data_IF_565650814238
#
_entry.id   IF_565650814238
#
_cell.length_a   1.000
_cell.length_b   1.000
_cell.length_c   1.000
_cell.angle_alpha   90.00
_cell.angle_beta   90.00
_cell.angle_gamma   90.00
#
_symmetry.space_group_name_H-M   'P 1'
#
loop_
_entity.id
_entity.type
_entity.pdbx_description
1 polymer ?
#
# COMPACT_ATOMS: atom_id res chain seq x y z
N UNK A 1 -1.93 -20.58 9.15
CA UNK A 1 -0.28 -20.62 8.43
C UNK A 1 0.62 -21.61 9.20
N UNK A 2 1.45 -22.34 8.24
CA UNK A 2 2.49 -23.20 8.91
C UNK A 2 3.77 -22.32 8.96
N UNK A 3 4.34 -22.79 9.90
CA UNK A 3 5.85 -21.81 9.40
C UNK A 3 6.52 -22.45 8.82
N UNK A 4 6.57 -23.16 7.99
CA UNK A 4 7.34 -23.50 6.37
C UNK A 4 6.82 -23.15 5.12
N UNK A 5 5.50 -22.23 5.54
CA UNK A 5 4.88 -21.31 4.59
C UNK A 5 5.46 -19.82 4.36
N UNK A 6 6.50 -19.36 5.40
CA UNK A 6 6.67 -18.34 5.72
C UNK A 6 7.89 -18.28 5.14
N UNK A 7 8.42 -17.08 3.89
CA UNK A 7 9.64 -17.12 3.32
C UNK A 7 10.50 -15.56 3.53
N UNK A 8 11.54 -15.68 4.30
CA UNK A 8 12.15 -13.94 4.55
C UNK A 8 12.64 -13.46 3.14
N UNK A 9 11.97 -11.86 3.25
CA UNK A 9 12.34 -11.50 1.95
C UNK A 9 13.02 -9.98 2.81
N UNK A 10 14.18 -9.11 2.35
CA UNK A 10 14.50 -7.90 3.13
C UNK A 10 13.30 -6.64 2.97
N UNK A 11 12.77 -6.88 1.58
CA UNK A 11 11.98 -5.35 1.30
C UNK A 11 10.42 -6.25 1.11
N UNK A 12 9.73 -5.53 1.01
CA UNK A 12 8.26 -6.06 0.18
C UNK A 12 8.13 -5.80 -1.61
N UNK A 13 8.96 -4.70 -1.95
CA UNK A 13 8.83 -4.35 -3.05
C UNK A 13 10.32 -5.09 -3.70
N UNK A 14 11.36 -5.45 -3.19
CA UNK A 14 11.76 -6.49 -3.46
C UNK A 14 11.16 -7.95 -3.63
N UNK A 15 10.55 -8.10 -3.05
CA UNK A 15 9.49 -9.89 -3.11
C UNK A 15 8.60 -9.65 -4.30
N UNK A 16 7.79 -8.55 -4.42
CA UNK A 16 7.31 -8.26 -5.71
C UNK A 16 8.41 -8.62 -6.75
N UNK A 17 9.18 -7.86 -7.34
CA UNK A 17 10.10 -7.92 -8.08
C UNK A 17 10.73 -9.70 -8.62
N UNK A 18 11.12 -9.93 -7.26
CA UNK A 18 11.03 -11.30 -6.86
C UNK A 18 10.07 -12.07 -7.96
N UNK A 19 8.74 -12.42 -7.42
CA UNK A 19 7.75 -12.90 -8.09
C UNK A 19 7.36 -12.31 -9.15
N UNK A 20 7.23 -10.79 -9.79
CA UNK A 20 7.34 -10.85 -11.20
C UNK A 20 8.10 -11.70 -12.28
N UNK A 21 9.23 -11.50 -11.44
CA UNK A 21 10.35 -11.99 -12.27
C UNK A 21 10.45 -13.62 -12.32
N UNK A 22 9.76 -14.04 -11.28
CA UNK A 22 10.06 -15.57 -11.19
C UNK A 22 8.56 -16.58 -12.06
N UNK A 23 7.66 -15.63 -11.99
CA UNK A 23 6.53 -16.44 -12.32
C UNK A 23 5.73 -15.88 -14.15
N UNK A 24 6.42 -14.65 -14.44
CA UNK A 24 6.00 -13.85 -15.68
C UNK A 24 7.43 -13.46 -16.60
N UNK A 25 7.12 -13.60 -17.84
CA UNK A 25 8.12 -13.70 -18.66
C UNK A 25 8.17 -12.32 -19.21
N UNK A 26 9.42 -11.96 -20.14
CA UNK A 26 9.33 -10.39 -20.65
C UNK A 26 8.35 -9.83 -21.07
N UNK A 27 7.48 -8.94 -21.42
CA UNK A 27 6.22 -8.68 -22.02
C UNK A 27 5.14 -9.01 -21.60
N UNK A 28 5.31 -10.10 -20.93
CA UNK A 28 3.95 -10.22 -20.18
C UNK A 28 3.45 -8.87 -19.01
N UNK A 29 2.07 -9.62 -18.88
CA UNK A 29 1.67 -8.40 -18.41
C UNK A 29 0.93 -8.05 -17.03
N UNK A 30 1.09 -7.89 -15.83
CA UNK A 30 0.84 -7.63 -14.44
C UNK A 30 -0.37 -6.91 -14.13
N UNK A 31 -1.35 -7.01 -13.88
CA UNK A 31 -2.61 -6.21 -13.57
C UNK A 31 -2.19 -5.14 -11.90
N UNK A 32 -2.05 -3.98 -11.92
CA UNK A 32 -2.12 -3.07 -10.68
C UNK A 32 -2.79 -2.08 -10.84
N UNK A 33 -3.96 -1.93 -9.76
CA UNK A 33 -4.89 -0.83 -8.90
C UNK A 33 -4.37 0.67 -8.99
N UNK A 34 -4.64 1.65 -9.92
CA UNK A 34 -3.75 2.95 -9.37
C UNK A 34 -4.92 3.51 -9.00
N UNK A 35 -4.69 4.68 -8.75
CA UNK A 35 -3.23 4.71 -7.79
C UNK A 35 -2.63 3.98 -7.23
N UNK A 36 -1.24 3.58 -7.19
CA UNK A 36 -0.14 2.87 -6.35
C UNK A 36 0.97 3.17 -6.06
N UNK A 37 1.28 2.79 -5.00
CA UNK A 37 2.45 2.71 -4.47
C UNK A 37 3.74 2.54 -5.73
N UNK A 38 4.26 3.76 -6.05
CA UNK A 38 5.60 3.63 -7.10
C UNK A 38 6.14 2.54 -7.04
N UNK A 39 6.73 1.97 -6.02
CA UNK A 39 8.02 0.69 -5.99
C UNK A 39 7.38 -0.04 -6.45
N UNK A 40 5.59 -0.97 -6.54
CA UNK A 40 4.92 -1.69 -7.08
C UNK A 40 4.73 -1.43 -8.28
N UNK A 41 4.73 -0.73 -8.41
CA UNK A 41 4.99 -0.27 -10.62
C UNK A 41 6.21 -0.74 -10.84
N UNK A 42 7.16 -0.08 -10.37
CA UNK A 42 9.00 -0.48 -10.50
C UNK A 42 8.41 -1.86 -10.61
N UNK A 43 8.58 -2.65 -9.73
CA UNK A 43 8.69 -4.16 -9.70
C UNK A 43 8.13 -4.88 -10.90
N UNK A 44 7.39 -3.99 -11.59
CA UNK A 44 6.68 -4.70 -12.67
C UNK A 44 7.70 -4.09 -13.70
N UNK A 45 7.25 -3.01 -14.03
CA UNK A 45 8.62 -2.25 -15.60
C UNK A 45 9.72 -2.06 -15.25
N UNK A 46 10.77 -2.68 -14.43
CA UNK A 46 11.68 -2.34 -14.12
C UNK A 46 12.28 -4.21 -14.59
N UNK A 47 11.00 -5.06 -14.28
CA UNK A 47 11.03 -6.58 -14.42
C UNK A 47 10.81 -6.99 -16.02
N UNK A 48 10.93 -5.72 -17.53
CA UNK A 48 10.00 -5.69 -18.46
C UNK A 48 9.10 -6.11 -18.55
N UNK A 49 8.30 -6.19 -18.05
CA UNK A 49 6.72 -6.85 -17.92
C UNK A 49 5.49 -4.97 -17.82
N UNK A 50 4.63 -5.53 -18.95
CA UNK A 50 3.60 -4.33 -19.11
C UNK A 50 2.64 -4.08 -17.74
N UNK A 51 2.78 -3.01 -17.19
CA UNK A 51 1.80 -2.68 -16.51
C UNK A 51 0.49 -2.33 -16.83
N UNK A 52 -0.70 -3.34 -16.54
CA UNK A 52 -2.31 -2.94 -16.67
C UNK A 52 -2.44 -2.65 -15.87
N UNK A 53 -2.78 -1.20 -15.71
CA UNK A 53 -3.66 0.03 -14.69
C UNK A 53 -4.80 0.04 -15.15
N UNK A 54 -5.32 -0.77 -14.35
CA UNK A 54 -7.13 -0.67 -13.78
C UNK A 54 -7.04 0.38 -12.43
N UNK A 55 -7.37 1.11 -13.23
CA UNK A 55 -7.98 2.85 -11.89
C UNK A 55 -8.97 2.47 -11.24
N UNK A 56 -8.45 2.84 -9.91
CA UNK A 56 -9.60 2.93 -9.31
C UNK A 56 -10.50 4.02 -9.40
N UNK A 57 -11.85 3.36 -8.89
CA UNK A 57 -13.19 4.78 -9.46
C UNK A 57 -13.60 5.08 -7.75
N UNK A 58 -13.54 6.37 -7.72
CA UNK A 58 -13.97 7.37 -6.62
C UNK A 58 -15.44 7.61 -7.10
N UNK A 59 -16.62 6.57 -5.65
CA UNK A 59 -17.63 6.18 -5.34
C UNK A 59 -17.88 6.99 -4.49
N UNK A 60 -18.52 7.02 -4.42
CA UNK A 60 -19.41 8.23 -2.90
C UNK A 60 -18.82 8.35 -1.87
N UNK A 61 -17.57 9.04 -2.90
CA UNK A 61 -16.58 9.50 -1.72
C UNK A 61 -15.47 8.21 -0.81
N UNK A 62 -15.27 7.15 -1.62
CA UNK A 62 -14.95 5.90 -1.50
C UNK A 62 -13.90 5.51 -2.47
N UNK A 63 -12.68 5.16 -2.74
CA UNK A 63 -12.67 4.31 -4.13
C UNK A 63 -12.75 2.65 -3.75
N UNK A 64 -13.26 2.00 -5.02
CA UNK A 64 -13.40 0.89 -5.36
C UNK A 64 -13.05 -0.02 -6.44
N UNK A 65 -12.70 -0.79 -6.70
CA UNK A 65 -11.81 -1.81 -7.64
C UNK A 65 -13.24 -2.08 -8.59
N UNK A 66 -12.46 -1.29 -10.31
CA UNK A 66 -13.54 -2.07 -11.17
C UNK A 66 -13.48 -3.19 -11.96
N UNK A 67 -13.61 -4.33 -11.51
CA UNK A 67 -14.17 -5.78 -12.03
C UNK A 67 -14.16 -5.87 -13.75
N UNK A 68 -15.47 -4.68 -13.90
CA UNK A 68 -15.53 -4.84 -14.99
C UNK A 68 -14.43 -4.23 -15.93
N UNK A 69 -13.90 -3.04 -15.67
CA UNK A 69 -12.58 -2.62 -16.36
C UNK A 69 -11.52 -3.73 -16.52
N UNK A 70 -11.04 -4.76 -15.57
CA UNK A 70 -10.19 -5.56 -15.42
C UNK A 70 -10.32 -6.55 -16.58
N UNK A 71 -12.07 -6.75 -16.72
CA UNK A 71 -12.27 -8.04 -17.18
C UNK A 71 -11.85 -7.51 -18.94
N UNK A 72 -12.14 -6.22 -19.16
CA UNK A 72 -11.82 -5.78 -20.36
C UNK A 72 -10.58 -5.16 -20.49
N UNK A 73 -9.44 -5.54 -19.83
CA UNK A 73 -8.18 -4.87 -20.07
C UNK A 73 -7.58 -6.53 -20.28
N UNK A 74 -7.89 -7.35 -19.61
CA UNK A 74 -7.42 -9.24 -19.52
C UNK A 74 -6.96 -9.64 -20.73
N UNK A 75 -5.56 -9.95 -21.06
CA UNK A 75 -5.13 -10.66 -22.39
C UNK A 75 -4.71 -12.26 -21.94
N UNK A 76 -4.02 -12.68 -22.89
CA UNK A 76 -3.48 -14.33 -22.91
C UNK A 76 -2.06 -13.98 -22.16
N UNK A 77 -1.90 -12.56 -22.32
CA UNK A 77 -0.29 -12.49 -21.71
C UNK A 77 -0.47 -11.90 -20.34
N UNK A 78 -1.40 -11.93 -19.48
CA UNK A 78 -1.48 -11.69 -18.39
C UNK A 78 -1.94 -12.89 -17.51
N UNK A 79 -0.66 -12.95 -16.74
CA UNK A 79 -0.51 -13.33 -15.59
C UNK A 79 -0.68 -13.43 -14.06
N UNK A 80 -0.53 -12.22 -13.43
CA UNK A 80 -0.64 -11.88 -12.33
C UNK A 80 -1.54 -10.22 -11.81
N UNK A 81 -1.92 -10.64 -10.39
CA UNK A 81 -2.23 -9.24 -10.26
C UNK A 81 -1.86 -9.03 -8.87
N UNK A 82 -0.82 -7.45 -8.76
CA UNK A 82 -0.51 -7.06 -7.40
C UNK A 82 -1.40 -5.99 -6.68
N UNK A 83 -2.02 -6.84 -5.88
CA UNK A 83 -3.30 -5.77 -4.55
C UNK A 83 -2.27 -5.61 -3.76
N UNK A 84 -2.84 -4.14 -3.42
CA UNK A 84 -2.32 -3.83 -2.17
C UNK A 84 -3.49 -3.40 -1.27
N UNK A 85 -3.24 -3.76 0.48
CA UNK A 85 -4.47 -4.04 1.17
C UNK A 85 -3.99 -4.24 2.82
N UNK A 86 -3.84 -2.83 3.72
CA UNK A 86 -4.51 -1.53 3.37
C UNK A 86 -3.98 -0.78 1.68
N UNK A 87 -4.78 -0.11 1.05
CA UNK A 87 -4.20 0.46 -0.40
C UNK A 87 -3.53 1.62 0.34
N UNK A 88 -2.38 1.49 -0.47
CA UNK A 88 -1.27 3.25 -0.47
C UNK A 88 -1.44 3.52 -1.75
N UNK A 89 -1.73 4.72 -1.80
CA UNK A 89 -2.17 5.89 -1.03
C UNK A 89 -3.70 5.86 -0.61
N UNK A 90 -4.82 5.68 -0.66
CA UNK A 90 -6.34 5.97 -1.00
C UNK A 90 -6.51 5.48 0.37
N UNK A 91 -5.66 4.72 1.30
CA UNK A 91 -6.39 4.25 2.24
C UNK A 91 -7.74 3.13 2.72
N UNK A 92 -7.58 2.57 1.51
CA UNK A 92 -9.05 1.32 1.63
C UNK A 92 -8.69 0.46 2.12
N UNK A 93 -9.12 -0.11 2.71
CA UNK A 93 -9.08 -1.66 3.32
C UNK A 93 -10.62 -2.59 3.27
N UNK A 94 -9.84 -3.11 2.02
CA UNK A 94 -10.60 -4.09 1.36
C UNK A 94 -11.62 -5.49 2.41
N UNK A 95 -12.85 -5.19 1.63
CA UNK A 95 -13.82 -5.97 2.63
C UNK A 95 -13.48 -7.49 2.16
N UNK A 96 -14.25 -8.61 2.74
CA UNK A 96 -14.08 -9.85 2.61
C UNK A 96 -14.45 -9.77 1.16
N UNK A 97 -15.54 -9.36 0.66
CA UNK A 97 -16.51 -9.27 -0.31
C UNK A 97 -15.53 -9.37 -1.17
N UNK A 98 -14.77 -7.85 -1.24
CA UNK A 98 -13.85 -7.79 -1.99
C UNK A 98 -12.76 -8.20 -2.60
N UNK A 99 -12.14 -9.04 -1.78
CA UNK A 99 -11.35 -9.68 -1.94
C UNK A 99 -11.08 -11.42 -2.56
N UNK A 100 -12.45 -11.72 -1.96
CA UNK A 100 -13.24 -12.97 -2.15
C UNK A 100 -13.41 -12.68 -4.30
N UNK A 101 -14.16 -11.39 -4.40
CA UNK A 101 -14.35 -11.07 -5.92
C UNK A 101 -12.59 -10.69 -6.52
N UNK A 102 -11.96 -10.48 -6.14
CA UNK A 102 -10.51 -10.55 -7.12
C UNK A 102 -9.89 -11.95 -6.74
N UNK A 103 -10.17 -12.91 -5.84
CA UNK A 103 -9.59 -13.99 -5.82
C UNK A 103 -10.44 -14.65 -6.81
N UNK A 104 -11.72 -14.54 -6.87
CA UNK A 104 -12.53 -15.59 -7.98
C UNK A 104 -12.30 -14.72 -9.44
N UNK A 105 -11.79 -13.98 -9.88
CA UNK A 105 -11.60 -12.94 -11.01
C UNK A 105 -9.75 -13.84 -10.82
N UNK A 106 -8.74 -14.21 -10.29
CA UNK A 106 -7.37 -14.33 -10.16
C UNK A 106 -7.93 -16.21 -10.60
N UNK A 107 -8.66 -17.02 -10.32
CA UNK A 107 -9.16 -18.38 -10.39
C UNK A 107 -9.79 -18.56 -12.16
N UNK A 108 -10.59 -17.56 -12.04
CA UNK A 108 -11.25 -17.83 -13.79
C UNK A 108 -10.05 -17.35 -15.15
N UNK A 109 -9.42 -16.58 -14.39
CA UNK A 109 -8.20 -16.27 -15.36
C UNK A 109 -6.77 -16.82 -15.16
N UNK A 110 -6.88 -17.81 -13.90
CA UNK A 110 -5.53 -18.30 -13.97
C UNK A 110 -4.32 -17.20 -13.65
N UNK A 111 -4.60 -16.36 -13.11
CA UNK A 111 -3.53 -15.28 -12.55
C UNK A 111 -2.90 -15.53 -11.15
N UNK A 112 -1.78 -15.73 -10.86
CA UNK A 112 -0.93 -15.20 -9.67
C UNK A 112 -1.53 -14.00 -8.65
N UNK A 113 -1.77 -14.40 -7.77
CA UNK A 113 -2.62 -13.11 -6.86
C UNK A 113 -1.39 -13.18 -5.95
N UNK A 114 -0.45 -11.52 -5.91
CA UNK A 114 0.37 -11.18 -4.47
C UNK A 114 -0.12 -10.19 -4.27
N UNK A 115 -0.39 -10.39 -2.44
CA UNK A 115 -1.14 -9.40 -1.78
C UNK A 115 -0.74 -8.24 -0.87
N UNK A 116 -0.03 -7.27 -1.16
CA UNK A 116 0.89 -6.74 -0.23
C UNK A 116 0.29 -6.00 1.03
N UNK A 117 0.31 -6.41 2.14
CA UNK A 117 -0.27 -6.34 3.60
C UNK A 117 0.62 -5.63 4.50
N UNK A 118 1.41 -4.83 4.46
CA UNK A 118 2.36 -4.32 4.83
C UNK A 118 1.50 -3.62 5.86
N UNK A 119 0.52 -2.51 5.67
CA UNK A 119 -0.23 -2.07 6.39
C UNK A 119 -1.44 -2.83 7.16
N UNK A 120 -1.22 -4.26 7.18
CA UNK A 120 -2.38 -4.60 8.16
C UNK A 120 -3.22 -4.46 9.01
N UNK A 121 -1.75 -4.11 10.24
CA UNK A 121 -1.86 -3.87 11.16
C UNK A 121 -2.56 -2.32 11.60
N UNK A 122 -2.39 -1.45 10.60
CA UNK A 122 -3.04 -0.11 10.71
C UNK A 122 -4.46 0.08 10.06
N UNK A 123 -5.05 -0.14 11.21
CA UNK A 123 -6.85 0.36 10.32
C UNK A 123 -7.27 1.23 11.34
N UNK A 124 -8.62 2.05 10.95
CA UNK A 124 -9.21 2.51 11.42
C UNK A 124 -9.78 2.07 12.20
N UNK A 125 -10.27 2.65 13.47
CA UNK A 125 -11.36 2.47 14.81
C UNK A 125 -13.03 1.82 13.66
N UNK A 126 -13.29 0.60 14.08
CA UNK A 126 -14.70 -0.10 14.02
C UNK A 126 -14.17 -0.48 12.54
N UNK A 127 -12.90 -0.47 11.42
CA UNK A 127 -12.65 -1.42 10.06
C UNK A 127 -11.59 -2.74 10.70
N UNK A 128 -12.71 -3.17 10.23
CA UNK A 128 -12.00 -4.83 10.18
C UNK A 128 -10.38 -5.33 8.92
N UNK A 129 -9.78 -5.49 9.60
CA UNK A 129 -8.77 -6.05 8.56
C UNK A 129 -9.28 -7.73 8.37
N UNK A 130 -9.11 -8.11 6.79
CA UNK A 130 -9.23 -9.54 6.07
C UNK A 130 -7.87 -9.82 5.47
N UNK A 131 -6.87 -10.38 5.87
CA UNK A 131 -5.73 -11.24 5.20
C UNK A 131 -6.49 -11.87 3.90
N UNK A 132 -6.37 -11.35 2.93
CA UNK A 132 -6.05 -12.52 1.64
C UNK A 132 -6.32 -14.06 2.19
N UNK A 133 -5.38 -14.67 3.16
CA UNK A 133 -4.95 -15.67 3.45
C UNK A 133 -6.10 -16.50 3.89
N UNK A 134 -7.17 -16.06 4.45
CA UNK A 134 -8.35 -16.37 4.91
C UNK A 134 -9.41 -16.49 3.75
N UNK A 135 -9.59 -16.56 2.36
CA UNK A 135 -9.86 -16.44 1.35
C UNK A 135 -9.88 -18.01 1.25
N UNK A 136 -10.87 -18.89 -0.05
CA UNK A 136 -10.96 -19.99 0.13
C UNK A 136 -9.48 -20.80 -0.54
N UNK A 137 -9.54 -22.17 -0.49
CA UNK A 137 -8.52 -23.02 -0.58
C UNK A 137 -8.13 -22.72 -2.48
N UNK A 138 -8.95 -22.57 -3.31
CA UNK A 138 -8.78 -22.28 -4.35
C UNK A 138 -8.01 -20.95 -4.48
N UNK A 139 -8.15 -20.11 -3.95
CA UNK A 139 -7.29 -18.72 -4.26
C UNK A 139 -6.04 -18.78 -3.57
N UNK A 140 -6.28 -19.34 -1.98
CA UNK A 140 -4.61 -19.95 -1.78
C UNK A 140 -3.79 -20.54 -2.12
N UNK A 141 -4.01 -21.40 -3.60
CA UNK A 141 -3.35 -22.05 -4.70
C UNK A 141 -2.85 -21.29 -5.09
N UNK A 142 -2.72 -19.91 -5.53
CA UNK A 142 -2.70 -18.96 -6.27
C UNK A 142 -2.02 -17.95 -5.70
N UNK A 143 -1.67 -17.81 -4.32
CA UNK A 143 -1.88 -17.09 -3.23
C UNK A 143 -0.27 -16.48 -3.08
N UNK A 144 -0.22 -15.53 -2.96
CA UNK A 144 1.24 -14.66 -2.15
C UNK A 144 1.25 -13.79 -1.28
N UNK A 145 1.20 -13.49 0.15
CA UNK A 145 1.26 -12.40 0.99
C UNK A 145 2.10 -12.04 1.04
N UNK A 146 2.55 -10.71 1.38
CA UNK A 146 3.52 -10.25 1.63
C UNK A 146 3.74 -9.00 2.99
N UNK A 147 4.13 -9.15 4.17
CA UNK A 147 4.09 -8.55 5.29
C UNK A 147 5.29 -8.44 5.55
N UNK A 148 5.30 -7.36 7.19
CA UNK A 148 6.19 -6.35 7.35
C UNK A 148 6.29 -5.90 8.75
N UNK A 149 6.78 -5.89 9.96
CA UNK A 149 6.58 -5.12 11.45
C UNK A 149 7.18 -4.05 11.22
N UNK A 150 7.26 -3.70 9.63
CA UNK A 150 8.08 -2.60 9.95
C UNK A 150 7.60 -1.08 9.81
N UNK A 151 6.22 -1.32 9.56
CA UNK A 151 5.22 -0.18 9.11
C UNK A 151 4.35 -0.43 10.69
N UNK A 152 4.27 -1.49 10.99
CA UNK A 152 3.25 -1.45 12.54
C UNK A 152 4.25 -0.91 13.78
N UNK A 153 5.28 -1.06 13.49
CA UNK A 153 6.51 -0.70 14.66
C UNK A 153 7.02 0.35 14.71
N UNK A 154 7.02 1.35 13.30
CA UNK A 154 8.22 1.78 12.54
C UNK A 154 9.85 1.74 13.14
N UNK A 155 10.20 0.49 12.23
CA UNK A 155 11.52 0.02 12.39
C UNK A 155 11.76 -0.12 10.83
N UNK A 156 11.61 0.77 9.67
CA UNK A 156 11.86 0.21 8.33
C UNK A 156 13.01 0.33 8.26
N UNK A 157 14.32 1.14 8.79
CA UNK A 157 15.87 0.78 9.14
C UNK A 157 16.53 -0.62 9.12
N UNK A 158 15.90 -2.14 9.85
CA UNK A 158 15.96 -2.93 9.52
C UNK A 158 15.48 -4.17 8.95
N UNK A 159 14.91 -3.20 7.69
CA UNK A 159 15.27 -3.84 6.94
C UNK A 159 14.69 -5.64 5.91
N UNK A 160 13.47 -5.75 7.16
CA UNK A 160 12.92 -7.22 7.46
C UNK A 160 11.31 -6.99 6.77
N UNK A 161 11.38 -8.53 5.59
CA UNK A 161 9.73 -8.69 5.61
C UNK A 161 9.45 -10.11 5.32
N UNK A 162 8.23 -10.49 5.19
CA UNK A 162 8.37 -12.32 4.76
C UNK A 162 7.21 -12.04 3.78
N UNK A 163 7.48 -13.42 3.33
CA UNK A 163 6.13 -13.88 2.34
C UNK A 163 5.71 -15.10 2.87
N UNK A 164 4.07 -15.06 2.93
CA UNK A 164 3.47 -16.34 3.39
C UNK A 164 2.74 -16.88 1.98
N UNK A 165 3.25 -17.63 1.49
CA UNK A 165 3.24 -18.63 0.48
C UNK A 165 2.50 -20.56 0.61
N UNK A 166 1.09 -20.16 1.19
CA UNK A 166 1.04 -21.41 1.04
C UNK A 166 1.06 -22.61 0.04
N UNK A 167 0.95 -21.96 -1.44
CA UNK A 167 1.53 -23.22 -2.43
C UNK A 167 2.97 -23.49 -2.28
N UNK A 168 3.16 -24.93 -2.26
CA UNK A 168 4.80 -25.31 -1.99
C UNK A 168 5.20 -25.28 -3.19
N UNK A 169 5.04 -25.59 -4.47
CA UNK A 169 5.61 -25.41 -5.86
C UNK A 169 5.71 -23.83 -5.94
N UNK A 170 5.22 -22.63 -5.25
CA UNK A 170 5.27 -21.15 -5.74
C UNK A 170 6.53 -21.44 -4.45
N UNK A 171 6.55 -21.79 -3.61
CA UNK A 171 7.62 -21.43 -2.43
C UNK A 171 8.94 -21.94 -2.65
N UNK A 172 8.98 -23.25 -3.49
CA UNK A 172 10.16 -23.38 -3.92
C UNK A 172 10.87 -22.56 -4.95
N UNK A 173 10.06 -22.13 -5.74
CA UNK A 173 10.15 -21.11 -6.45
C UNK A 173 10.97 -19.74 -5.95
N UNK A 174 9.88 -19.19 -5.24
CA UNK A 174 10.66 -17.67 -4.98
C UNK A 174 11.96 -18.30 -4.04
N UNK A 175 12.21 -19.28 -3.30
CA UNK A 175 13.17 -19.55 -2.42
C UNK A 175 14.23 -19.53 -3.08
N UNK A 176 14.46 -20.35 -4.17
CA UNK A 176 15.71 -20.79 -5.52
C UNK A 176 15.96 -19.09 -5.78
N UNK A 177 14.97 -18.25 -6.04
CA UNK A 177 15.30 -17.26 -6.38
C UNK A 177 15.98 -16.14 -5.87
N UNK A 178 15.50 -16.42 -4.10
CA UNK A 178 15.87 -15.44 -3.53
C UNK A 178 17.32 -15.98 -2.85
N UNK A 179 17.44 -17.33 -3.04
CA UNK A 179 19.37 -18.12 -2.50
C UNK A 179 20.15 -17.45 -4.26
N UNK A 180 19.26 -17.85 -4.93
CA UNK A 180 19.75 -17.10 -6.14
C UNK A 180 20.93 -15.51 -6.13
N UNK A 181 19.64 -14.53 -5.91
CA UNK A 181 20.79 -13.43 -5.05
C UNK A 181 21.38 -13.39 -4.04
N UNK A 182 21.46 -14.29 -3.20
CA UNK A 182 21.80 -14.05 -1.90
C UNK A 182 21.42 -13.59 -0.68
N UNK A 183 19.82 -13.40 -0.48
CA UNK A 183 19.73 -12.30 0.19
C UNK A 183 18.35 -13.69 1.09
N UNK A 184 18.91 -14.91 1.34
CA UNK A 184 17.94 -15.68 2.21
C UNK A 184 17.89 -15.35 3.69
N UNK A 185 18.96 -14.57 3.97
CA UNK A 185 18.73 -14.81 5.65
C UNK A 185 18.48 -12.98 6.11
N UNK A 186 17.96 -12.70 6.80
CA UNK A 186 17.63 -11.77 7.85
C UNK A 186 19.02 -11.29 8.34
N UNK A 187 19.25 -10.38 8.86
CA UNK A 187 20.04 -9.89 9.83
C UNK A 187 20.11 -10.30 11.43
N UNK A 188 20.30 -10.62 11.86
CA UNK A 188 20.63 -10.97 13.56
C UNK A 188 19.40 -9.73 14.11
N UNK A 189 19.99 -8.87 13.82
CA UNK A 189 19.54 -7.75 14.74
C UNK A 189 17.98 -7.61 14.47
N UNK A 190 17.57 -7.64 12.81
CA UNK A 190 16.65 -7.50 12.34
C UNK A 190 15.18 -8.68 12.61
N UNK A 191 15.84 -9.87 12.81
CA UNK A 191 15.49 -11.15 13.54
C UNK A 191 14.79 -10.57 14.83
N UNK A 192 15.66 -10.43 15.73
CA UNK A 192 15.40 -10.17 17.41
C UNK A 192 15.02 -8.88 17.60
N UNK A 193 14.63 -7.91 16.35
CA UNK A 193 13.85 -6.79 17.09
C UNK A 193 12.76 -7.34 16.70
N UNK A 194 12.19 -7.90 15.61
CA UNK A 194 10.78 -8.08 14.99
C UNK A 194 10.65 -9.28 16.00
N UNK A 195 11.05 -9.88 16.59
CA UNK A 195 10.66 -10.89 17.25
C UNK A 195 10.11 -10.66 18.47
N UNK A 196 10.88 -9.31 19.17
CA UNK A 196 10.69 -8.35 20.13
C UNK A 196 9.47 -7.68 20.50
N UNK A 197 8.97 -7.23 19.21
CA UNK A 197 8.87 -6.09 19.11
C UNK A 197 6.98 -6.67 18.70
N UNK A 198 6.90 -7.94 18.54
CA UNK A 198 5.63 -8.61 18.16
C UNK A 198 5.35 -9.04 19.48
N UNK A 199 6.35 -9.54 20.47
CA UNK A 199 6.15 -9.88 22.05
C UNK A 199 5.71 -9.14 23.07
N UNK A 200 6.10 -8.05 22.58
CA UNK A 200 6.56 -7.35 24.03
C UNK A 200 5.87 -5.79 23.54
N UNK A 201 5.99 -5.68 22.41
CA UNK A 201 5.40 -4.20 22.30
C UNK A 201 3.77 -3.46 21.64
N UNK A 202 3.10 -4.77 22.51
CA UNK A 202 1.31 -4.31 22.41
C UNK A 202 0.64 -2.72 23.07
N UNK A 203 1.49 -2.60 24.06
CA UNK A 203 0.90 -1.36 24.74
C UNK A 203 1.22 -0.02 23.76
N UNK A 204 2.50 0.02 23.42
CA UNK A 204 2.98 0.65 22.15
C UNK A 204 2.05 0.59 21.01
N UNK A 205 2.07 -0.12 20.18
CA UNK A 205 0.98 -0.25 19.12
C UNK A 205 -0.24 0.46 19.43
N UNK A 206 -0.90 0.25 20.56
CA UNK A 206 -2.24 0.59 20.56
C UNK A 206 -2.15 1.88 21.08
N UNK A 207 -1.30 2.46 21.97
CA UNK A 207 -0.75 3.61 21.92
C UNK A 207 -0.59 4.48 21.07
N UNK A 208 0.20 4.09 20.05
CA UNK A 208 0.24 4.37 18.64
C UNK A 208 -0.97 4.90 17.30
N UNK A 209 -1.65 3.78 17.67
CA UNK A 209 -2.95 3.74 16.82
C UNK A 209 -3.98 4.35 17.13
N UNK A 210 -4.03 4.70 18.86
CA UNK A 210 -5.35 5.71 19.17
C UNK A 210 -4.36 6.79 18.66
N UNK A 211 -3.27 7.25 18.85
CA UNK A 211 -2.36 8.51 18.66
C UNK A 211 -2.45 9.00 17.05
N UNK A 212 -2.41 7.80 15.96
CA UNK A 212 -2.83 7.88 14.74
C UNK A 212 -4.40 8.59 14.81
N UNK A 213 -5.19 7.94 15.01
CA UNK A 213 -6.55 8.10 15.15
C UNK A 213 -6.90 9.63 15.83
N UNK A 214 -6.35 10.43 16.59
CA UNK A 214 -6.53 11.52 16.90
C UNK A 214 -5.53 12.46 16.23
N UNK A 215 -4.80 12.48 15.49
CA UNK A 215 -3.80 12.53 14.11
C UNK A 215 -4.93 13.04 12.82
N UNK A 216 -5.58 11.85 12.59
CA UNK A 216 -6.91 11.96 11.62
C UNK A 216 -7.92 12.94 12.30
N UNK A 217 -9.08 12.89 13.39
CA UNK A 217 -9.60 13.82 13.56
C UNK A 217 -9.13 15.26 13.43
N UNK A 218 -7.89 15.47 14.47
CA UNK A 218 -7.39 16.97 14.21
C UNK A 218 -7.03 17.72 12.80
N UNK A 219 -6.70 16.16 11.91
CA UNK A 219 -6.19 17.08 10.53
C UNK A 219 -7.62 17.12 9.59
N UNK A 220 -8.59 16.51 10.19
CA UNK A 220 -9.80 16.91 9.09
C UNK A 220 -10.69 18.19 9.62
N UNK A 221 -10.69 18.29 11.26
CA UNK A 221 -10.98 19.64 11.66
C UNK A 221 -10.40 20.78 10.66
N UNK A 222 -8.88 20.52 11.39
CA UNK A 222 -8.23 21.85 10.73
C UNK A 222 -8.37 21.76 9.21
N UNK A 223 -8.55 21.05 8.83
CA UNK A 223 -8.76 21.43 7.13
C UNK A 223 -10.11 22.07 6.58
N UNK A 224 -11.10 21.26 7.78
CA UNK A 224 -12.65 21.98 7.58
C UNK A 224 -12.82 23.14 7.66
N UNK A 225 -11.71 23.49 9.08
CA UNK A 225 -11.94 25.15 9.39
C UNK A 225 -11.32 25.82 8.66
N UNK A 226 -9.79 25.48 7.92
CA UNK A 226 -9.27 26.54 7.28
C UNK A 226 -8.78 26.49 6.14
N UNK A 227 -8.84 24.88 5.37
CA UNK A 227 -8.47 24.71 3.82
C UNK A 227 -9.73 24.16 3.23
N UNK A 228 -11.15 23.88 3.40
CA UNK A 228 -11.91 23.75 3.11
C UNK A 228 -12.50 22.56 1.71
N UNK A 229 -11.47 23.48 0.87
CA UNK A 229 -11.25 23.08 -0.71
C UNK A 229 -10.67 21.88 -0.59
N UNK A 230 -9.58 21.41 0.34
CA UNK A 230 -9.54 19.92 0.46
C UNK A 230 -10.09 18.48 0.86
N UNK A 231 -10.65 18.26 0.22
CA UNK A 231 -11.99 17.21 0.47
C UNK A 231 -10.65 15.88 0.99
N UNK A 232 -11.09 15.07 1.92
CA UNK A 232 -9.76 14.36 3.00
C UNK A 232 -11.00 12.87 2.61
N UNK A 233 -10.57 12.33 1.65
CA UNK A 233 -10.90 10.98 1.36
C UNK A 233 -11.30 9.84 2.91
N UNK A 234 -12.00 9.23 3.81
CA UNK A 234 -12.17 8.68 4.56
C UNK A 234 -10.87 7.13 4.81
N UNK A 235 -10.12 7.48 5.64
CA UNK A 235 -9.34 6.24 6.51
C UNK A 235 -9.54 5.24 6.76
N UNK A 236 -9.69 3.91 5.96
CA UNK A 236 -9.72 2.95 6.60
C UNK A 236 -8.65 2.35 7.33
N UNK A 237 -7.60 2.47 6.51
CA UNK A 237 -6.36 2.04 6.88
C UNK A 237 -5.19 2.97 6.54
N UNK A 238 -3.89 2.49 6.81
CA UNK A 238 -2.78 2.85 7.13
C UNK A 238 -2.61 4.18 7.60
N UNK A 239 -1.26 5.24 7.89
CA UNK A 239 -1.41 6.43 8.52
C UNK A 239 -0.98 7.80 7.83
N UNK A 240 -1.38 7.67 6.48
CA UNK A 240 -1.50 8.25 5.30
C UNK A 240 -3.07 8.68 4.47
N UNK A 241 -3.10 10.08 4.61
CA UNK A 241 -4.20 10.75 4.23
C UNK A 241 -4.15 10.51 2.76
N UNK A 242 -5.45 10.14 2.00
CA UNK A 242 -5.20 11.12 0.50
C UNK A 242 -6.43 12.15 0.44
N UNK A 243 -5.84 13.06 -0.27
CA UNK A 243 -7.03 14.44 -0.07
C UNK A 243 -6.95 14.46 -1.63
N UNK A 244 -8.06 14.98 -2.47
CA UNK A 244 -8.05 15.98 -3.58
C UNK A 244 -8.55 17.61 -3.26
N UNK A 245 -7.80 17.85 -4.16
CA UNK A 245 -7.31 19.32 -4.19
C UNK A 245 -8.01 20.39 -5.50
N UNK A 246 -8.55 19.53 -6.16
CA UNK A 246 -9.37 20.01 -7.58
C UNK A 246 -10.09 21.04 -7.42
N UNK A 247 -10.98 21.44 -6.59
CA UNK A 247 -11.56 22.71 -5.81
C UNK A 247 -10.32 24.03 -6.08
N UNK A 248 -9.44 23.74 -5.80
CA UNK A 248 -8.49 25.05 -5.67
C UNK A 248 -8.31 25.30 -7.00
N UNK A 249 -8.75 24.80 -8.35
CA UNK A 249 -8.80 24.95 -9.40
C UNK A 249 -7.01 25.47 -10.33
N UNK A 250 -5.84 24.90 -9.00
CA UNK A 250 -4.46 24.94 -9.65
C UNK A 250 -4.30 24.47 -10.29
N UNK A 251 -2.62 24.56 -11.03
CA UNK A 251 -2.10 23.05 -11.57
C UNK A 251 -1.15 22.59 -10.15
N UNK A 252 -0.58 21.34 -10.45
CA UNK A 252 -0.24 20.62 -9.82
C UNK A 252 1.25 21.18 -8.99
N UNK A 253 2.03 21.22 -10.18
CA UNK A 253 2.90 22.16 -10.04
C UNK A 253 3.51 23.90 -9.11
N UNK A 254 2.36 23.69 -9.19
CA UNK A 254 1.99 25.74 -8.23
C UNK A 254 1.49 25.13 -7.10
N UNK A 255 0.84 24.10 -6.66
CA UNK A 255 0.46 23.91 -5.33
C UNK A 255 2.11 23.09 -4.78
N UNK A 256 2.83 22.61 -5.39
CA UNK A 256 3.62 21.43 -4.95
C UNK A 256 5.10 22.50 -4.71
N UNK A 257 5.34 23.89 -5.47
CA UNK A 257 5.94 24.97 -5.21
C UNK A 257 5.60 25.76 -3.99
N UNK A 258 4.11 25.57 -3.64
CA UNK A 258 3.89 26.86 -2.86
C UNK A 258 3.84 25.95 -1.20
N UNK A 259 3.48 24.69 -1.91
CA UNK A 259 3.95 23.80 -0.40
C UNK A 259 5.43 24.02 0.13
N UNK A 260 5.97 23.19 -0.82
CA UNK A 260 7.94 22.92 -0.52
C UNK A 260 8.57 24.38 -0.77
N UNK A 261 8.37 25.47 -1.16
CA UNK A 261 9.18 26.71 -1.70
C UNK A 261 8.31 27.94 -0.10
N UNK A 262 7.20 28.09 -0.59
CA UNK A 262 6.62 29.17 0.90
C UNK A 262 6.48 28.48 2.63
N UNK A 263 5.89 27.15 2.35
CA UNK A 263 5.26 26.92 3.66
C UNK A 263 6.49 25.78 4.53
N UNK A 264 7.67 25.76 3.25
CA UNK A 264 8.53 24.10 3.45
C UNK A 264 8.39 23.30 4.20
N UNK A 265 6.93 22.33 3.82
CA UNK A 265 6.30 21.38 3.67
C UNK A 265 6.24 20.70 2.76
N UNK A 266 7.14 19.41 2.91
CA UNK A 266 7.27 18.18 1.61
C UNK A 266 5.63 17.12 2.14
N UNK A 267 5.04 17.40 0.72
CA UNK A 267 3.63 16.20 0.71
C UNK A 267 4.08 15.50 -0.83
N UNK A 268 3.69 14.14 -0.75
CA UNK A 268 3.73 13.49 -1.76
C UNK A 268 2.32 14.08 -3.18
N UNK A 269 2.83 14.63 -4.24
CA UNK A 269 1.92 15.00 -5.04
C UNK A 269 0.92 13.52 -5.87
N UNK A 270 -0.27 13.69 -6.61
CA UNK A 270 -0.82 12.73 -6.43
C UNK A 270 -0.07 11.97 -8.08
N UNK A 271 0.48 12.82 -8.31
CA UNK A 271 1.07 11.95 -10.01
C UNK A 271 2.09 11.00 -9.41
N UNK A 272 2.82 11.09 -8.70
CA UNK A 272 4.14 10.33 -7.79
C UNK A 272 3.30 9.11 -7.66
N UNK A 273 1.94 8.68 -7.71
CA UNK A 273 1.06 7.63 -7.54
C UNK A 273 0.47 7.45 -8.92
N UNK A 274 1.01 7.60 -9.84
CA UNK A 274 0.25 7.61 -11.68
C UNK A 274 -0.17 8.93 -11.68
N UNK A 275 -0.78 9.21 -13.20
CA UNK A 275 -2.10 9.86 -13.66
C UNK A 275 -3.14 9.71 -12.90
N UNK A 276 -3.33 8.38 -12.56
CA UNK A 276 -4.94 8.33 -11.89
C UNK A 276 -5.02 9.55 -10.41
N UNK A 277 -3.81 9.90 -10.11
CA UNK A 277 -3.54 10.26 -8.42
C UNK A 277 -3.70 11.80 -8.96
N UNK A 278 -3.77 12.42 -10.13
CA UNK A 278 -4.10 13.74 -10.07
C UNK A 278 -4.99 14.33 -9.54
N UNK A 279 -4.69 15.61 -9.34
CA UNK A 279 -5.33 16.37 -8.41
C UNK A 279 -5.64 16.00 -6.71
N UNK A 280 -5.04 15.05 -6.69
CA UNK A 280 -4.46 14.94 -5.22
C UNK A 280 -3.04 15.00 -4.37
N UNK A 281 -3.10 15.03 -3.41
CA UNK A 281 -1.70 14.76 -2.53
C UNK A 281 -1.92 13.92 -1.29
N UNK A 282 -1.10 13.11 -0.73
CA UNK A 282 -0.75 12.20 0.03
C UNK A 282 0.11 12.86 1.36
N UNK A 283 -0.65 12.93 2.71
CA UNK A 283 -0.38 13.31 3.48
C UNK A 283 -0.29 12.57 4.89
N UNK A 284 1.02 12.44 5.49
CA UNK A 284 1.57 11.21 6.27
C UNK A 284 1.06 11.94 8.07
N UNK A 285 0.13 11.32 8.73
CA UNK A 285 -0.37 11.85 9.95
C UNK A 285 0.91 11.17 11.16
N UNK A 286 1.49 10.09 10.75
CA UNK A 286 2.65 9.42 12.01
C UNK A 286 3.27 10.27 12.04
N UNK A 287 3.14 12.03 12.86
CA UNK A 287 4.12 12.68 13.31
C UNK A 287 3.39 13.06 14.33
N UNK A 288 4.44 13.69 15.47
CA UNK A 288 4.13 14.27 16.80
C UNK A 288 3.00 15.07 16.29
N UNK A 289 1.79 15.67 17.03
CA UNK A 289 0.77 16.54 16.56
C UNK A 289 1.60 18.21 16.51
N UNK A 290 2.49 18.21 17.32
CA UNK A 290 2.59 19.85 16.98
C UNK A 290 3.15 20.55 15.60
N UNK A 291 4.01 19.14 15.48
CA UNK A 291 5.00 18.93 14.30
C UNK A 291 3.75 19.27 12.35
N UNK A 292 3.03 18.73 12.78
CA UNK A 292 1.18 17.96 12.21
C UNK A 292 0.78 20.09 12.20
N UNK A 293 0.43 20.40 13.46
CA UNK A 293 0.10 22.15 13.78
C UNK A 293 0.93 23.05 12.77
N UNK A 294 2.02 22.94 13.49
CA UNK A 294 3.64 23.49 12.58
C UNK A 294 2.94 23.92 11.11
N UNK A 295 2.80 22.58 10.54
CA UNK A 295 2.82 22.21 9.13
C UNK A 295 2.04 22.74 8.62
N UNK A 296 0.40 22.60 9.41
CA UNK A 296 -0.77 22.74 8.25
C UNK A 296 -0.76 24.32 8.58
N UNK A 297 -0.60 25.57 9.37
CA UNK A 297 -0.40 26.73 9.72
C UNK A 297 0.74 27.34 8.56
N UNK A 298 1.61 26.43 8.35
CA UNK A 298 2.55 26.82 7.21
C UNK A 298 1.82 26.89 5.58
N UNK A 299 0.69 25.73 6.15
CA UNK A 299 0.99 25.66 4.43
C UNK A 299 -0.38 26.62 4.41
N UNK A 300 -1.37 26.69 5.05
CA UNK A 300 -2.41 27.80 5.49
C UNK A 300 -2.12 29.07 4.92
N UNK A 301 -0.59 29.66 5.57
CA UNK A 301 -0.46 30.73 5.65
C UNK A 301 0.11 31.15 4.13
N UNK A 302 0.83 30.08 3.68
CA UNK A 302 1.31 29.99 2.18
C UNK A 302 0.06 29.66 0.99
N UNK A 303 -1.27 29.16 1.12
CA UNK A 303 -1.77 29.30 0.65
C UNK A 303 -2.91 30.39 0.25
N UNK A 304 -3.25 30.88 1.39
CA UNK A 304 -3.80 32.52 1.46
C UNK A 304 -2.63 33.09 0.77
N UNK A 305 -2.13 33.49 1.03
CA UNK A 305 -0.93 34.80 0.16
C UNK A 305 0.02 34.05 -0.92
#
# INVERSE_FOLDING_TARGET
>A
IKKEEIVFCPRINISAGICVGAFTEPGEEVILHTPAYGPLYEAISKNNRTVVKCGLKSQNGKYIMDLQQMEAQITEKTKMLLLCSPHNPVGRVWTKEELEAVGEFCIKHELLLFVDEIHGDITAPGVEFVSALSLSEEVRKRLIVASSPTKTFNIPGFILSYLIIPNQEYRAVVKREIDRIGMHNPTIFSAAVAGRAYQQCDDWYKAMLSYIDENDKFTRAYFAEKMPEFYIYPREGTYLLWMDYKELGCEEAELEKCFLEKAKVSVYMGTVFQEEGRGCIRLNIASPRKLLEEAYDRMYVAYCH
#
